data_IF_499361429463
#
_entry.id   IF_499361429463
#
_cell.length_a   1.000
_cell.length_b   1.000
_cell.length_c   1.000
_cell.angle_alpha   90.00
_cell.angle_beta   90.00
_cell.angle_gamma   90.00
#
_symmetry.space_group_name_H-M   'P 1'
#
loop_
_entity.id
_entity.type
_entity.pdbx_description
1 polymer ?
#
# COMPACT_ATOMS: atom_id res chain seq x y z
N UNK A 1 14.40 -33.30 -30.69
CA UNK A 1 15.02 -32.55 -29.75
C UNK A 1 15.32 -31.02 -30.62
N UNK A 2 14.98 -30.21 -30.12
CA UNK A 2 14.98 -28.60 -30.96
C UNK A 2 16.51 -28.47 -30.45
N UNK A 3 17.67 -28.23 -30.83
CA UNK A 3 18.99 -27.45 -30.27
C UNK A 3 18.49 -25.80 -30.35
N UNK A 4 18.69 -25.61 -28.89
CA UNK A 4 18.30 -24.12 -28.87
C UNK A 4 19.45 -23.00 -29.07
N UNK A 5 19.62 -22.15 -29.88
CA UNK A 5 20.85 -21.58 -30.31
C UNK A 5 21.10 -20.47 -29.06
N UNK A 6 22.52 -20.70 -28.78
CA UNK A 6 23.19 -19.87 -27.32
C UNK A 6 24.01 -18.74 -27.97
N UNK A 7 23.30 -17.48 -26.96
CA UNK A 7 23.79 -16.70 -27.04
C UNK A 7 25.57 -16.15 -27.84
N UNK A 8 25.72 -15.20 -28.36
CA UNK A 8 27.04 -15.06 -28.87
C UNK A 8 28.09 -14.25 -28.30
N UNK A 9 27.36 -13.90 -27.11
CA UNK A 9 28.49 -13.06 -26.18
C UNK A 9 29.29 -14.12 -25.53
N UNK A 10 30.72 -13.45 -25.27
CA UNK A 10 31.65 -14.54 -24.91
C UNK A 10 31.03 -14.77 -23.04
N UNK A 11 31.15 -15.77 -22.61
CA UNK A 11 30.65 -16.57 -21.56
C UNK A 11 29.16 -16.23 -21.16
N UNK A 12 28.53 -15.99 -21.96
CA UNK A 12 27.10 -16.28 -21.97
C UNK A 12 26.16 -17.39 -22.78
N UNK A 13 25.69 -18.68 -21.34
CA UNK A 13 25.21 -19.51 -21.87
C UNK A 13 23.88 -19.63 -21.84
N UNK A 14 23.19 -18.35 -21.88
CA UNK A 14 21.70 -18.29 -22.44
C UNK A 14 21.05 -17.87 -23.85
N UNK A 15 20.13 -18.68 -23.50
CA UNK A 15 19.21 -19.09 -25.10
C UNK A 15 19.02 -17.77 -26.18
N UNK A 16 19.36 -18.25 -27.25
CA UNK A 16 18.98 -16.57 -28.03
C UNK A 16 17.28 -16.02 -27.68
N UNK A 17 17.41 -14.85 -28.00
CA UNK A 17 15.73 -14.36 -27.80
C UNK A 17 16.24 -13.58 -29.43
N UNK A 18 16.71 -13.22 -29.99
CA UNK A 18 16.85 -12.04 -31.38
C UNK A 18 18.49 -11.73 -31.23
N UNK A 19 18.22 -11.34 -32.51
CA UNK A 19 20.19 -10.69 -32.80
C UNK A 19 20.87 -11.41 -32.24
N UNK A 20 20.76 -13.15 -32.44
CA UNK A 20 22.17 -14.10 -31.79
C UNK A 20 22.60 -13.79 -30.16
N UNK A 21 21.57 -12.87 -29.62
CA UNK A 21 21.52 -12.74 -28.12
C UNK A 21 20.08 -13.13 -27.56
N UNK A 22 20.79 -13.13 -26.14
CA UNK A 22 19.89 -13.64 -24.69
C UNK A 22 19.20 -11.98 -25.06
N UNK A 23 17.87 -12.75 -24.31
CA UNK A 23 17.18 -11.17 -23.67
C UNK A 23 17.77 -10.20 -23.19
N UNK A 24 18.72 -10.47 -22.27
CA UNK A 24 19.31 -9.64 -21.77
C UNK A 24 20.23 -8.58 -22.17
N UNK A 25 21.22 -9.39 -23.45
CA UNK A 25 22.12 -8.52 -23.89
C UNK A 25 21.34 -8.13 -25.04
N UNK A 26 20.35 -8.60 -25.81
CA UNK A 26 19.24 -7.82 -26.89
C UNK A 26 18.65 -6.49 -26.27
N UNK A 27 18.23 -6.71 -24.63
CA UNK A 27 17.66 -5.24 -24.08
C UNK A 27 18.82 -4.28 -23.63
N UNK A 28 20.10 -4.60 -23.18
CA UNK A 28 21.49 -4.03 -23.69
C UNK A 28 21.46 -3.39 -24.44
N UNK A 29 21.59 -3.74 -25.75
CA UNK A 29 21.98 -3.36 -27.24
C UNK A 29 20.51 -2.21 -27.45
N UNK A 30 19.51 -2.81 -27.65
CA UNK A 30 18.27 -1.81 -27.56
C UNK A 30 18.18 -0.50 -26.73
N UNK A 31 18.90 -0.26 -25.61
CA UNK A 31 19.17 0.85 -24.72
C UNK A 31 20.09 1.44 -24.62
N UNK A 32 20.86 1.13 -24.92
CA UNK A 32 22.49 1.48 -24.96
C UNK A 32 23.55 1.13 -26.01
N UNK A 33 22.89 0.95 -26.88
CA UNK A 33 23.83 0.44 -28.33
C UNK A 33 25.14 -0.70 -27.80
N UNK A 34 25.37 -1.36 -26.97
CA UNK A 34 26.61 -1.81 -26.59
C UNK A 34 25.96 -3.84 -25.98
N UNK A 35 25.57 -4.36 -26.73
CA UNK A 35 25.32 -5.93 -26.24
C UNK A 35 25.75 -6.19 -25.00
N UNK A 36 27.31 -5.96 -24.82
CA UNK A 36 28.06 -6.86 -23.85
C UNK A 36 28.37 -5.76 -22.66
N UNK A 37 27.69 -4.47 -22.67
CA UNK A 37 27.28 -4.24 -21.54
C UNK A 37 26.90 -4.69 -20.46
N UNK A 38 27.63 -5.37 -19.56
CA UNK A 38 27.25 -5.90 -18.19
C UNK A 38 26.63 -4.76 -17.60
N UNK A 39 25.12 -4.70 -16.79
CA UNK A 39 24.68 -3.92 -15.83
C UNK A 39 25.60 -4.14 -14.93
N UNK A 40 25.50 -3.41 -14.02
CA UNK A 40 26.35 -4.03 -12.76
C UNK A 40 25.36 -5.27 -11.76
N UNK A 41 26.15 -5.95 -11.42
CA UNK A 41 25.46 -7.44 -10.83
C UNK A 41 24.70 -7.20 -9.53
N UNK A 42 23.88 -6.12 -9.77
CA UNK A 42 22.82 -5.38 -8.56
C UNK A 42 21.70 -6.26 -9.41
N UNK A 43 21.85 -7.29 -9.99
CA UNK A 43 20.47 -7.75 -10.24
C UNK A 43 19.49 -8.31 -8.97
N UNK A 44 18.89 -7.28 -8.36
CA UNK A 44 18.31 -7.53 -7.83
C UNK A 44 16.91 -6.86 -8.36
N UNK A 45 16.24 -6.95 -8.80
CA UNK A 45 14.79 -7.08 -8.90
C UNK A 45 13.99 -7.89 -7.68
N UNK A 46 14.37 -7.29 -6.91
CA UNK A 46 13.77 -7.23 -5.26
C UNK A 46 13.21 -6.32 -5.72
N UNK A 47 11.69 -6.08 -4.98
CA UNK A 47 11.19 -4.54 -4.57
C UNK A 47 12.12 -4.32 -3.42
N UNK A 48 12.86 -3.06 -3.65
CA UNK A 48 13.49 -2.39 -2.39
C UNK A 48 12.59 -2.37 -1.27
N UNK A 49 11.11 -2.44 -0.79
CA UNK A 49 10.43 -2.91 0.32
C UNK A 49 10.01 -3.78 0.71
N UNK A 50 11.68 -5.15 0.37
CA UNK A 50 11.24 -6.66 0.87
C UNK A 50 11.86 -7.04 1.89
N UNK A 51 13.00 -5.80 1.80
CA UNK A 51 14.43 -6.61 3.03
C UNK A 51 13.26 -5.90 4.71
N UNK A 52 12.95 -4.89 4.88
CA UNK A 52 12.47 -4.69 6.28
C UNK A 52 11.11 -4.96 6.40
N UNK A 53 11.31 -5.35 7.95
CA UNK A 53 9.62 -6.09 8.67
C UNK A 53 8.80 -5.51 7.51
N UNK A 54 7.64 -6.02 7.72
CA UNK A 54 6.18 -5.77 7.24
C UNK A 54 5.72 -4.30 7.87
N UNK A 55 5.60 -4.52 9.18
CA UNK A 55 5.87 -3.47 10.26
C UNK A 55 6.46 -2.01 9.59
N UNK A 56 7.48 -1.89 9.73
CA UNK A 56 8.59 -0.60 9.05
C UNK A 56 7.93 0.00 7.62
N UNK A 57 7.80 -1.41 6.84
CA UNK A 57 7.27 -0.58 5.28
C UNK A 57 5.66 0.19 5.50
N UNK A 58 4.93 0.10 6.36
CA UNK A 58 3.55 -0.20 6.96
C UNK A 58 3.72 1.62 7.50
N UNK A 59 4.35 1.49 8.54
CA UNK A 59 4.60 2.93 9.02
C UNK A 59 5.47 3.84 8.66
N UNK A 60 6.12 3.16 7.76
CA UNK A 60 6.67 4.19 7.23
C UNK A 60 5.85 5.42 5.69
N UNK A 61 4.69 4.86 5.56
CA UNK A 61 4.02 5.60 5.02
C UNK A 61 2.47 6.16 5.42
N UNK A 62 2.70 6.53 6.77
CA UNK A 62 1.80 6.79 8.08
C UNK A 62 2.56 8.55 7.90
N UNK A 63 1.70 9.66 7.98
CA UNK A 63 1.90 10.70 8.36
C UNK A 63 1.91 11.17 9.87
N UNK A 64 2.91 11.48 10.66
CA UNK A 64 2.57 11.79 12.07
C UNK A 64 3.67 13.44 12.24
N UNK A 65 2.54 13.81 11.04
CA UNK A 65 3.19 15.15 11.54
C UNK A 65 1.69 16.27 12.79
N UNK A 66 1.04 15.41 13.04
CA UNK A 66 -0.04 15.77 13.97
C UNK A 66 -0.03 14.83 15.25
N UNK A 67 0.72 14.68 16.15
CA UNK A 67 1.02 13.51 17.36
C UNK A 67 -0.40 13.33 17.92
N UNK A 68 -1.00 14.33 18.32
CA UNK A 68 -2.43 13.92 19.40
C UNK A 68 -3.64 14.47 18.31
N UNK A 69 -3.16 14.45 16.69
CA UNK A 69 -4.30 14.28 16.11
C UNK A 69 -4.64 12.55 15.16
N UNK A 70 -5.17 12.96 14.08
CA UNK A 70 -5.51 11.42 13.12
C UNK A 70 -3.58 10.95 12.26
N UNK A 71 -3.24 10.37 12.30
CA UNK A 71 -2.38 9.78 11.39
C UNK A 71 -2.75 9.18 10.25
N UNK A 72 -2.92 9.78 9.29
CA UNK A 72 -3.56 9.75 7.80
C UNK A 72 -2.77 8.52 6.94
N UNK A 73 -3.11 7.71 6.31
CA UNK A 73 -2.71 6.89 5.81
C UNK A 73 -2.41 7.49 4.07
N UNK A 74 -0.75 7.66 3.42
CA UNK A 74 -0.87 8.09 2.27
C UNK A 74 -0.13 7.34 1.08
N UNK A 75 -0.65 6.08 1.37
CA UNK A 75 -0.98 4.67 0.55
C UNK A 75 -1.83 4.97 -0.62
N UNK A 76 -1.96 3.49 -1.22
CA UNK A 76 -2.88 4.28 -2.16
C UNK A 76 -4.66 3.25 -1.38
N UNK A 77 -5.29 4.35 -1.96
CA UNK A 77 -6.41 4.34 -1.41
C UNK A 77 -8.35 3.51 -1.97
N UNK A 78 -9.23 3.11 -1.69
CA UNK A 78 -10.07 2.35 -2.36
C UNK A 78 -11.54 3.15 -1.32
N UNK A 79 -12.91 4.32 -2.03
CA UNK A 79 -13.76 4.69 -1.32
C UNK A 79 -13.55 5.33 -0.27
N UNK A 80 -12.37 6.22 -0.07
CA UNK A 80 -12.14 6.62 1.14
C UNK A 80 -11.50 5.88 2.09
N UNK A 81 -11.21 4.50 2.72
CA UNK A 81 -10.52 3.68 3.05
C UNK A 81 -9.27 3.82 2.27
N UNK A 82 -7.56 3.84 3.34
CA UNK A 82 -6.14 3.39 2.75
C UNK A 82 -6.11 1.62 2.40
N UNK A 83 -5.82 1.44 1.56
CA UNK A 83 -5.71 -0.41 1.22
C UNK A 83 -4.24 -0.67 1.54
N UNK A 84 -3.64 -1.95 2.06
CA UNK A 84 -1.92 -2.00 1.44
C UNK A 84 -2.24 -3.55 1.56
N UNK A 85 -0.98 -4.22 0.64
CA UNK A 85 -0.41 -5.50 1.18
C UNK A 85 -0.15 -5.91 2.49
N UNK A 86 -0.56 -6.88 2.80
CA UNK A 86 -0.16 -7.23 4.07
C UNK A 86 -0.07 -8.85 4.46
N UNK A 87 0.42 -9.47 4.26
CA UNK A 87 0.72 -11.23 5.14
C UNK A 87 0.02 -11.63 3.11
N UNK A 88 0.42 -11.19 2.34
CA UNK A 88 0.39 -11.71 1.10
C UNK A 88 -1.27 -11.88 0.33
N UNK A 89 -1.90 -10.54 0.65
CA UNK A 89 -3.54 -10.53 0.01
C UNK A 89 -3.22 -8.73 0.90
N UNK A 90 -4.43 -8.33 -0.18
CA UNK A 90 -4.96 -6.93 0.28
C UNK A 90 -5.86 -6.67 1.13
N UNK A 91 -5.45 -5.46 1.92
CA UNK A 91 -6.07 -5.40 3.41
C UNK A 91 -6.16 -3.76 3.46
N UNK A 92 -7.29 -3.57 4.38
CA UNK A 92 -7.50 -2.17 4.90
C UNK A 92 -6.37 -2.02 5.66
N UNK A 93 -6.35 -0.62 5.31
CA UNK A 93 -4.59 0.02 6.77
C UNK A 93 -5.18 0.11 8.20
N UNK A 94 -6.59 0.48 8.26
CA UNK A 94 -6.59 0.60 9.26
C UNK A 94 -7.04 -0.92 10.21
N UNK A 95 -7.53 -1.79 9.75
CA UNK A 95 -7.48 -3.01 10.24
C UNK A 95 -6.00 -3.79 10.52
N UNK A 96 -4.89 -3.37 9.48
CA UNK A 96 -3.20 -3.79 9.54
C UNK A 96 -2.96 -2.75 10.73
N UNK A 97 -3.24 -1.76 10.59
CA UNK A 97 -2.43 -0.55 12.15
C UNK A 97 -2.83 -1.30 13.48
N UNK A 98 -4.57 -1.87 13.46
CA UNK A 98 -4.97 -2.36 14.74
C UNK A 98 -4.29 -3.59 15.24
N UNK A 99 -4.11 -4.61 13.94
CA UNK A 99 -3.53 -6.09 14.15
C UNK A 99 -2.21 -5.09 14.57
N UNK A 100 -1.26 -4.65 13.68
CA UNK A 100 0.55 -4.65 14.51
C UNK A 100 0.11 -4.06 15.67
N UNK A 101 -0.41 -3.60 16.75
CA UNK A 101 -0.40 -2.86 17.94
C UNK A 101 -1.15 -4.12 19.25
N UNK A 102 -2.14 -4.23 18.85
CA UNK A 102 -2.96 -4.92 19.85
C UNK A 102 -3.07 -6.29 19.51
N UNK A 103 -2.60 -7.05 18.25
CA UNK A 103 -2.93 -8.22 17.79
C UNK A 103 -3.92 -8.90 17.06
N UNK A 104 -3.94 -10.45 16.67
CA UNK A 104 -5.25 -10.62 16.25
C UNK A 104 -6.57 -10.35 16.42
N UNK A 105 -7.58 -9.94 15.51
CA UNK A 105 -8.77 -9.38 15.70
C UNK A 105 -9.83 -11.36 15.75
N UNK A 106 -10.52 -11.08 16.63
CA UNK A 106 -11.63 -12.36 16.51
C UNK A 106 -12.31 -12.28 15.06
N UNK A 107 -12.42 -13.62 14.17
CA UNK A 107 -13.22 -13.55 12.94
C UNK A 107 -14.39 -12.93 12.58
N UNK A 108 -15.21 -12.49 14.15
CA UNK A 108 -16.36 -11.65 13.80
C UNK A 108 -16.45 -10.21 14.17
N UNK A 109 -15.36 -9.98 14.23
CA UNK A 109 -14.65 -8.02 14.84
C UNK A 109 -14.01 -7.62 13.82
N UNK A 110 -14.79 -6.23 13.35
CA UNK A 110 -14.27 -5.28 13.04
C UNK A 110 -13.83 -4.31 13.71
N UNK A 111 -13.31 -3.24 12.91
CA UNK A 111 -12.02 -2.11 13.72
C UNK A 111 -13.01 -1.18 13.18
N UNK A 112 -13.43 -0.11 13.86
CA UNK A 112 -14.22 1.04 13.90
C UNK A 112 -13.44 2.42 13.85
N UNK A 113 -13.56 3.29 13.91
CA UNK A 113 -12.70 4.46 14.40
C UNK A 113 -13.73 5.12 15.33
N UNK A 114 -13.04 5.87 16.26
CA UNK A 114 -13.54 6.95 16.90
C UNK A 114 -13.97 8.48 16.51
N UNK A 115 -12.51 8.76 15.77
CA UNK A 115 -11.97 10.05 14.69
C UNK A 115 -13.03 10.14 13.85
N UNK A 116 -13.39 9.12 13.21
CA UNK A 116 -14.48 9.03 12.09
C UNK A 116 -13.81 9.73 10.75
N UNK A 117 -12.56 9.58 10.63
CA UNK A 117 -11.64 9.59 9.51
C UNK A 117 -11.18 8.39 8.68
N UNK A 118 -11.69 7.83 7.89
CA UNK A 118 -11.35 6.78 7.30
C UNK A 118 -9.83 6.62 7.07
N UNK A 119 -9.10 7.42 6.54
CA UNK A 119 -7.73 7.38 6.41
C UNK A 119 -7.12 7.03 7.20
N UNK A 120 -7.14 7.16 8.59
CA UNK A 120 -6.65 7.53 10.02
C UNK A 120 -6.14 6.15 10.27
N UNK A 121 -4.88 5.77 10.59
CA UNK A 121 -4.50 4.66 11.03
C UNK A 121 -3.93 4.66 12.71
N UNK A 122 -4.03 5.70 13.43
CA UNK A 122 -3.55 5.94 14.85
C UNK A 122 -4.07 5.06 15.52
N UNK A 123 -3.74 3.83 15.89
CA UNK A 123 -4.22 2.80 17.02
C UNK A 123 -5.16 3.35 18.39
N UNK A 124 -4.99 3.97 18.91
CA UNK A 124 -5.69 5.02 19.48
C UNK A 124 -7.04 5.63 19.23
N UNK A 125 -7.01 6.05 17.90
CA UNK A 125 -8.28 6.10 17.38
C UNK A 125 -9.22 5.29 16.73
N UNK A 126 -8.29 3.97 16.78
CA UNK A 126 -9.28 2.42 16.29
C UNK A 126 -9.94 1.80 17.74
N UNK A 127 -10.71 0.89 17.49
CA UNK A 127 -11.86 0.04 18.12
C UNK A 127 -11.98 -1.66 17.30
N UNK A 128 -11.65 -2.88 18.09
CA UNK A 128 -12.53 -3.96 17.58
C UNK A 128 -14.28 -3.62 18.45
N UNK A 129 -15.15 -3.99 17.07
CA UNK A 129 -16.48 -4.26 17.28
C UNK A 129 -16.91 -5.48 16.72
N UNK A 130 -18.57 -5.01 16.76
CA UNK A 130 -18.77 -6.31 15.92
C UNK A 130 -19.49 -5.57 14.85
N UNK A 131 -20.06 -6.37 13.87
CA UNK A 131 -20.96 -5.78 12.88
C UNK A 131 -21.85 -5.12 13.19
N UNK A 132 -22.59 -5.28 13.93
CA UNK A 132 -23.65 -4.71 14.15
C UNK A 132 -23.46 -3.90 15.49
N UNK A 133 -22.22 -3.92 16.38
CA UNK A 133 -21.96 -2.67 16.86
C UNK A 133 -21.48 -1.58 16.19
N UNK A 134 -20.81 -1.76 15.11
CA UNK A 134 -20.03 -0.67 13.92
C UNK A 134 -21.47 0.14 13.11
N UNK A 135 -22.76 -0.82 13.04
CA UNK A 135 -23.77 -0.13 12.34
C UNK A 135 -24.73 0.24 13.30
N UNK A 136 -24.70 0.05 14.59
CA UNK A 136 -25.04 0.79 15.38
C UNK A 136 -23.97 2.57 15.96
N UNK A 137 -23.11 2.49 15.82
CA UNK A 137 -22.53 3.72 15.60
C UNK A 137 -22.67 4.52 14.70
N UNK A 138 -22.79 3.75 13.43
CA UNK A 138 -23.07 4.36 12.05
C UNK A 138 -24.65 5.01 12.57
N UNK A 139 -25.46 4.66 13.33
CA UNK A 139 -26.75 4.85 13.68
C UNK A 139 -27.05 6.30 14.45
N UNK A 140 -26.36 5.77 15.50
CA UNK A 140 -26.10 6.60 16.18
C UNK A 140 -25.50 8.31 15.93
N UNK A 141 -24.70 7.80 15.55
CA UNK A 141 -23.83 9.04 14.67
C UNK A 141 -24.46 9.53 13.39
N UNK A 142 -25.89 9.23 13.25
CA UNK A 142 -26.95 9.72 11.20
C UNK A 142 -26.21 9.54 10.59
N UNK A 143 -24.51 8.92 10.52
CA UNK A 143 -24.11 8.40 9.29
C UNK A 143 -24.99 8.00 8.05
N UNK A 144 -26.01 7.35 8.15
CA UNK A 144 -26.71 6.47 7.25
C UNK A 144 -27.45 7.28 5.99
N UNK A 145 -27.71 9.19 6.66
CA UNK A 145 -28.48 9.60 6.37
C UNK A 145 -28.14 10.99 4.72
N UNK A 146 -26.67 10.42 4.55
CA UNK A 146 -26.15 10.55 3.06
C UNK A 146 -26.28 10.06 2.05
N UNK A 147 -27.41 8.90 1.61
CA UNK A 147 -27.15 8.65 0.69
C UNK A 147 -28.79 9.23 -0.59
N UNK A 148 -29.05 9.76 0.03
CA UNK A 148 -30.28 11.18 -0.31
C UNK A 148 -30.12 12.55 -0.33
N UNK A 149 -29.53 12.92 -1.73
CA UNK A 149 -29.03 14.17 -1.65
C UNK A 149 -29.86 15.74 -0.94
N UNK A 150 -30.08 15.71 0.54
CA UNK A 150 -29.71 17.34 1.13
C UNK A 150 -28.43 17.82 1.53
N UNK A 151 -28.00 18.62 0.66
CA UNK A 151 -26.53 19.40 1.22
C UNK A 151 -26.89 20.27 2.11
N UNK A 152 -26.23 19.32 3.31
CA UNK A 152 -25.85 20.11 4.98
C UNK A 152 -24.42 19.67 4.32
N UNK A 153 -23.33 21.24 4.66
CA UNK A 153 -22.14 21.30 4.60
C UNK A 153 -21.94 20.59 5.69
N UNK A 154 -20.81 19.60 5.64
CA UNK A 154 -20.24 18.97 6.60
C UNK A 154 -19.29 20.23 6.96
N UNK A 155 -18.99 20.72 8.56
CA UNK A 155 -18.22 21.61 8.26
C UNK A 155 -16.63 21.13 8.49
N UNK A 156 -16.12 19.91 8.32
CA UNK A 156 -14.77 19.43 8.12
C UNK A 156 -14.11 19.82 7.32
N UNK A 157 -14.44 20.60 6.34
CA UNK A 157 -13.17 21.41 5.41
C UNK A 157 -13.14 22.89 5.28
N UNK A 158 -11.58 22.88 6.13
CA UNK A 158 -11.26 24.08 6.19
C UNK A 158 -11.35 24.97 7.46
N UNK A 159 -10.67 25.44 8.44
CA UNK A 159 -9.69 26.45 8.10
C UNK A 159 -8.59 26.72 8.96
N UNK A 160 -7.23 26.02 8.80
CA UNK A 160 -6.40 27.34 9.61
C UNK A 160 -5.62 28.29 8.57
N UNK A 161 -6.36 29.50 8.98
CA UNK A 161 -5.64 30.66 8.56
C UNK A 161 -6.54 31.79 9.35
N UNK A 162 -6.37 32.35 10.36
CA UNK A 162 -5.93 33.78 10.65
C UNK A 162 -5.44 34.16 11.39
N UNK A 163 -4.12 34.74 11.91
CA UNK A 163 -3.23 34.94 12.81
C UNK A 163 -2.68 36.16 12.33
N UNK A 164 -2.49 37.36 12.17
CA UNK A 164 -2.51 38.66 11.89
C UNK A 164 -3.17 39.62 12.06
#
# INVERSE_FOLDING_TARGET
MSVKRICTISGCGSPVKARDWCQEHYNNWYRHGDPSNRPPVERRRGNKNQAAPVATRFWSKVDFSDPDGCWPWRGSMRHDYGETFFDGEKRYTHRVAFELVYGELAAAEVVAHHCDNPPCVRPDHLFATTQAGNMADCSEKERWRNQFGAGVNNPVRSTLADSA
#
